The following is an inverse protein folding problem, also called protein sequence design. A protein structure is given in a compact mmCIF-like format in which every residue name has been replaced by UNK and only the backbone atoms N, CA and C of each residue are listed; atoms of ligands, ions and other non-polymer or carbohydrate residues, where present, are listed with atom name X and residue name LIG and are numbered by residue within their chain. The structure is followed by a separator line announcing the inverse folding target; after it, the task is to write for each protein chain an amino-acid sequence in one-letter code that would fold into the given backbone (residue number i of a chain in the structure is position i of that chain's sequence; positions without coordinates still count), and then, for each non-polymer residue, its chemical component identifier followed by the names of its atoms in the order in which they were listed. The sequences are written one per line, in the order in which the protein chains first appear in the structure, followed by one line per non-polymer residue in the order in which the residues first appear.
data_IF_539037460344
#
_entry.id   IF_539037460344
#
_cell.length_a   1.000
_cell.length_b   1.000
_cell.length_c   1.000
_cell.angle_alpha   90.00
_cell.angle_beta   90.00
_cell.angle_gamma   90.00
#
_symmetry.space_group_name_H-M   'P 1'
#
loop_
_entity.id
_entity.type
_entity.pdbx_description
1 polymer ?
#
# COMPACT_ATOMS: atom_id res chain seq x y z
N UNK A 1 -15.38 4.50 41.86
CA UNK A 1 -15.01 4.83 40.36
C UNK A 1 -13.24 4.81 41.02
N UNK A 2 -12.63 4.06 40.12
CA UNK A 2 -11.45 4.16 39.64
C UNK A 2 -11.18 4.49 38.37
N UNK A 3 -9.42 5.18 38.56
CA UNK A 3 -9.49 5.83 37.73
C UNK A 3 -8.90 4.55 36.44
N UNK A 4 -9.12 4.50 35.50
CA UNK A 4 -8.95 3.37 34.02
C UNK A 4 -7.39 3.65 33.49
N UNK A 5 -6.49 3.43 34.34
CA UNK A 5 -4.94 3.64 34.17
C UNK A 5 -4.93 3.50 32.48
N UNK A 6 -4.29 4.54 31.86
CA UNK A 6 -3.83 5.11 30.16
C UNK A 6 -2.40 4.09 30.99
N UNK A 7 -2.22 2.87 30.30
CA UNK A 7 -0.83 2.04 30.00
C UNK A 7 -0.62 2.22 28.68
N UNK A 8 0.06 3.56 28.64
CA UNK A 8 0.92 3.82 27.47
C UNK A 8 2.32 2.47 27.86
N UNK A 9 1.96 1.37 26.48
CA UNK A 9 3.00 0.68 25.81
C UNK A 9 2.75 1.39 24.19
N UNK A 10 4.03 1.52 24.01
CA UNK A 10 3.72 2.15 22.05
C UNK A 10 4.13 0.94 21.55
N UNK A 11 3.03 0.19 22.23
CA UNK A 11 2.52 -1.13 20.51
C UNK A 11 2.18 -0.29 19.41
N UNK A 12 2.72 -0.83 18.52
CA UNK A 12 2.87 -0.24 16.98
C UNK A 12 1.88 -1.21 16.11
N UNK A 13 0.77 -0.19 16.26
CA UNK A 13 -0.58 -0.32 15.33
C UNK A 13 -0.59 -0.64 14.21
N UNK A 14 -0.83 -1.65 13.92
CA UNK A 14 -1.08 -1.79 12.62
C UNK A 14 -2.30 -1.57 12.27
N UNK A 15 -2.75 -1.08 10.70
CA UNK A 15 -4.30 -1.12 10.73
C UNK A 15 -4.72 -2.22 9.13
N UNK A 16 -5.35 -2.98 8.79
CA UNK A 16 -5.47 -3.22 7.79
C UNK A 16 -6.92 -2.95 7.29
N UNK A 17 -6.98 -3.14 6.00
CA UNK A 17 -8.18 -2.20 5.00
C UNK A 17 -8.37 -3.35 4.48
N UNK A 18 -10.25 -3.62 4.44
CA UNK A 18 -10.52 -4.42 3.50
C UNK A 18 -10.47 -4.39 1.73
N UNK A 19 -10.18 -5.47 1.10
CA UNK A 19 -9.74 -5.60 -0.31
C UNK A 19 -10.29 -4.84 -1.26
N UNK A 20 -9.53 -4.54 -2.26
CA UNK A 20 -9.89 -3.84 -3.27
C UNK A 20 -9.13 -4.56 -4.60
N UNK A 21 -10.13 -4.77 -5.54
CA UNK A 21 -9.80 -5.28 -6.71
C UNK A 21 -9.16 -4.63 -7.54
N UNK A 22 -7.77 -5.03 -8.60
CA UNK A 22 -7.58 -4.40 -9.82
C UNK A 22 -8.81 -4.60 -11.24
N UNK A 23 -9.02 -3.89 -11.51
CA UNK A 23 -10.00 -3.89 -12.81
C UNK A 23 -8.90 -4.13 -14.01
N UNK A 24 -9.91 -5.65 -14.63
CA UNK A 24 -9.28 -6.09 -15.80
C UNK A 24 -9.35 -5.42 -16.84
N UNK A 25 -9.77 -4.78 -17.26
CA UNK A 25 -10.56 -3.79 -18.66
C UNK A 25 -9.05 -2.47 -18.81
N UNK A 26 -9.36 -1.90 -17.41
CA UNK A 26 -8.61 -1.09 -17.40
C UNK A 26 -7.99 -1.07 -15.42
N UNK A 27 -6.42 -0.55 -15.36
CA UNK A 27 -6.04 -1.52 -14.83
C UNK A 27 -5.92 -0.48 -13.30
N UNK A 28 -6.96 -0.51 -12.52
CA UNK A 28 -7.08 0.88 -11.22
C UNK A 28 -7.43 -0.22 -10.41
N UNK A 29 -7.01 0.17 -9.13
CA UNK A 29 -7.20 -0.27 -8.35
C UNK A 29 -8.16 0.92 -7.45
N UNK A 30 -9.67 0.32 -6.35
CA UNK A 30 -10.47 1.09 -6.40
C UNK A 30 -9.77 1.38 -4.41
N UNK A 31 -9.42 2.74 -4.26
CA UNK A 31 -9.17 3.13 -3.44
C UNK A 31 -9.67 3.12 -1.92
N UNK A 32 -9.92 2.28 -1.12
CA UNK A 32 -10.55 2.65 -0.04
C UNK A 32 -10.70 4.27 1.14
N UNK A 33 -11.54 4.26 1.02
CA UNK A 33 -12.14 6.02 1.98
C UNK A 33 -11.14 6.01 3.03
N UNK A 34 -10.65 4.94 3.90
CA UNK A 34 -9.68 4.79 5.53
C UNK A 34 -8.06 4.96 4.36
N UNK A 35 -7.74 4.89 3.50
CA UNK A 35 -6.80 5.39 3.05
C UNK A 35 -6.35 6.73 2.40
N UNK A 36 -7.60 7.13 2.23
CA UNK A 36 -7.70 8.44 1.75
C UNK A 36 -7.68 9.70 3.33
N UNK A 37 -8.76 9.15 4.07
CA UNK A 37 -8.78 9.80 5.76
C UNK A 37 -7.50 9.77 6.25
N UNK A 38 -7.00 8.62 5.92
CA UNK A 38 -5.52 8.62 6.34
C UNK A 38 -4.61 9.26 6.13
N UNK A 39 -4.77 9.97 4.86
CA UNK A 39 -3.61 11.03 4.35
C UNK A 39 -2.56 10.43 3.49
N UNK A 40 -2.81 8.75 2.87
CA UNK A 40 -1.59 8.25 2.52
C UNK A 40 -2.14 8.38 0.81
N UNK A 41 -3.03 8.89 0.60
CA UNK A 41 -3.36 9.44 -1.12
C UNK A 41 -4.78 10.72 -0.73
N UNK A 42 -4.17 11.42 -1.52
CA UNK A 42 -5.43 12.62 -1.87
C UNK A 42 -6.14 12.76 -3.37
N UNK A 43 -7.31 12.74 -3.32
CA UNK A 43 -7.31 13.07 -4.77
C UNK A 43 -6.96 13.92 -5.52
N UNK A 44 -6.37 13.86 -6.76
CA UNK A 44 -6.01 15.32 -7.59
C UNK A 44 -4.37 15.42 -7.36
N UNK A 45 -3.70 15.06 -6.60
CA UNK A 45 -2.70 14.70 -5.55
C UNK A 45 -1.52 13.58 -6.46
N UNK A 46 -0.32 13.40 -6.88
CA UNK A 46 0.55 12.29 -7.17
C UNK A 46 0.79 11.41 -5.91
N UNK A 47 0.63 10.06 -6.14
CA UNK A 47 1.53 9.23 -5.27
C UNK A 47 2.19 8.48 -5.89
N UNK A 48 2.96 7.75 -4.83
CA UNK A 48 4.35 7.48 -5.56
C UNK A 48 4.21 5.89 -5.47
N UNK A 49 4.73 5.00 -6.67
CA UNK A 49 4.39 3.78 -6.14
C UNK A 49 6.56 3.29 -5.99
N UNK A 50 6.39 3.02 -4.62
CA UNK A 50 7.54 1.61 -4.16
C UNK A 50 7.46 0.39 -4.49
N UNK A 51 8.46 -0.13 -4.11
CA UNK A 51 8.90 -1.57 -3.46
C UNK A 51 9.35 -1.84 -2.42
N UNK A 52 9.66 -2.67 -1.77
CA UNK A 52 10.49 -3.09 -0.30
C UNK A 52 11.63 -3.97 -1.50
N UNK A 53 12.54 -3.97 -1.43
CA UNK A 53 13.46 -4.33 -2.28
C UNK A 53 13.92 -5.98 -1.80
N UNK A 54 13.83 -6.56 -0.78
CA UNK A 54 14.43 -7.56 -0.26
C UNK A 54 12.75 -8.61 -0.27
N UNK A 55 11.86 -7.84 -0.12
CA UNK A 55 10.28 -8.75 -0.11
C UNK A 55 9.10 -8.72 -1.18
N UNK A 56 9.49 -7.79 -2.29
CA UNK A 56 8.99 -7.50 -3.47
C UNK A 56 7.37 -6.65 -2.90
N UNK A 57 7.67 -6.26 -1.76
CA UNK A 57 5.72 -6.20 -1.06
C UNK A 57 5.64 -4.20 -1.94
N UNK A 58 4.90 -4.17 -2.70
CA UNK A 58 4.15 -3.35 -3.25
C UNK A 58 4.17 -1.74 -2.29
N UNK A 59 4.08 -0.90 -2.05
CA UNK A 59 3.82 0.23 -1.16
C UNK A 59 3.61 1.37 -2.22
N UNK A 60 2.02 2.10 -1.63
CA UNK A 60 2.01 3.51 -2.09
C UNK A 60 1.97 4.31 -0.96
N UNK A 61 2.56 5.69 -1.22
CA UNK A 61 2.55 6.36 -0.95
C UNK A 61 2.22 7.70 -1.41
N UNK A 62 2.18 9.27 -0.73
CA UNK A 62 1.75 10.16 -0.76
C UNK A 62 3.29 11.19 -1.13
N UNK A 63 4.21 10.41 -1.07
CA UNK A 63 5.53 10.62 -1.39
C UNK A 63 6.64 10.01 -1.59
N UNK A 64 7.75 10.33 -1.67
CA UNK A 64 8.88 9.36 -2.21
C UNK A 64 9.82 8.68 -0.66
N UNK A 65 9.71 7.40 -0.49
CA UNK A 65 10.37 6.93 0.33
C UNK A 65 11.95 7.49 0.06
N UNK A 66 12.86 7.54 1.28
CA UNK A 66 13.93 7.71 1.16
C UNK A 66 15.00 6.98 1.61
N UNK A 67 14.43 5.15 2.33
CA UNK A 67 15.15 4.81 2.67
C UNK A 67 15.26 3.83 1.53
N UNK A 68 17.01 3.14 1.23
CA UNK A 68 17.49 2.20 0.73
C UNK A 68 16.84 1.40 0.08
N UNK A 69 16.56 0.61 1.04
CA UNK A 69 15.53 -0.40 0.92
C UNK A 69 14.29 -0.25 -0.07
N UNK A 70 13.98 0.83 -0.31
CA UNK A 70 12.60 1.14 -0.83
C UNK A 70 12.93 1.47 -2.38
N UNK A 71 12.44 0.71 -3.52
CA UNK A 71 12.85 1.41 -5.04
C UNK A 71 11.56 1.98 -5.37
N UNK A 72 11.84 2.97 -6.02
CA UNK A 72 10.64 3.95 -6.51
C UNK A 72 10.07 2.79 -8.02
N UNK A 73 9.21 2.07 -8.50
CA UNK A 73 8.53 2.15 -9.84
C UNK A 73 8.39 3.26 -10.33
N UNK A 74 7.17 3.87 -9.70
CA UNK A 74 6.78 5.42 -10.54
C UNK A 74 5.88 6.06 -9.45
N UNK A 75 5.24 7.02 -10.58
CA UNK A 75 4.80 7.85 -9.52
C UNK A 75 2.96 8.58 -10.62
N UNK A 76 1.98 8.27 -9.99
CA UNK A 76 0.59 8.62 -10.66
C UNK A 76 -0.09 9.57 -9.97
N UNK A 77 -1.27 10.20 -11.17
CA UNK A 77 -1.88 11.66 -10.44
C UNK A 77 -3.30 10.28 -9.46
N UNK A 78 -3.72 10.26 -8.23
CA UNK A 78 -5.29 10.22 -8.22
C UNK A 78 -6.23 10.61 -8.57
N UNK A 79 -6.71 9.82 -9.12
CA UNK A 79 -8.13 10.17 -10.27
C UNK A 79 -9.55 9.85 -9.60
N UNK A 80 -10.40 11.27 -8.90
CA UNK A 80 -12.16 10.72 -8.85
C UNK A 80 -12.76 10.38 -9.64
N UNK A 81 -13.21 9.80 -10.01
CA UNK A 81 -14.51 9.21 -10.88
C UNK A 81 -15.73 8.93 -10.36
N UNK A 82 -16.52 9.73 -10.50
CA UNK A 82 -18.09 9.10 -10.13
C UNK A 82 -17.94 8.70 -8.35
N UNK A 83 -17.38 9.53 -7.40
CA UNK A 83 -17.24 9.52 -5.84
C UNK A 83 -16.31 8.63 -5.38
N UNK A 84 -15.56 7.74 -7.16
CA UNK A 84 -15.29 6.53 -6.46
C UNK A 84 -13.06 6.77 -6.68
N UNK A 85 -12.16 6.61 -5.79
CA UNK A 85 -11.00 7.28 -5.93
C UNK A 85 -10.17 5.92 -6.64
N UNK A 86 -9.98 6.46 -7.73
CA UNK A 86 -9.06 5.20 -8.36
C UNK A 86 -7.70 5.90 -8.58
N UNK A 87 -6.70 4.38 -8.53
CA UNK A 87 -5.02 4.70 -8.65
C UNK A 87 -4.71 3.97 -10.21
N UNK A 88 -4.43 4.32 -11.44
CA UNK A 88 -3.60 3.17 -12.18
C UNK A 88 -2.02 2.52 -11.19
N UNK A 89 -2.43 1.51 -10.91
CA UNK A 89 -1.51 0.37 -10.57
C UNK A 89 -0.58 0.37 -11.62
N UNK A 90 0.51 0.31 -11.37
CA UNK A 90 2.18 0.39 -12.10
C UNK A 90 2.17 -1.76 -12.46
N UNK A 91 1.25 -1.82 -13.29
CA UNK A 91 0.82 -3.17 -14.20
C UNK A 91 1.96 -3.14 -15.23
N UNK A 92 2.34 -4.00 -15.96
CA UNK A 92 2.83 -4.33 -17.20
C UNK A 92 1.70 -3.62 -18.19
N UNK A 93 1.51 -2.13 -17.97
CA UNK A 93 0.57 -1.32 -18.11
C UNK A 93 1.09 -0.81 -19.52
N UNK A 94 1.14 -1.62 -20.45
CA UNK A 94 1.88 -0.97 -21.94
C UNK A 94 3.06 -0.99 -22.22
N UNK A 95 3.60 -1.94 -22.56
CA UNK A 95 5.34 -1.19 -22.48
C UNK A 95 5.60 0.14 -23.19
N UNK A 96 4.55 0.57 -24.16
CA UNK A 96 5.07 2.34 -24.24
C UNK A 96 4.71 2.82 -23.17
N UNK A 97 4.03 2.94 -22.70
CA UNK A 97 3.32 3.70 -21.85
C UNK A 97 4.52 3.73 -20.31
N UNK A 98 4.78 2.44 -20.11
CA UNK A 98 6.12 2.47 -18.79
C UNK A 98 7.07 2.87 -19.27
N UNK A 99 7.77 2.51 -20.70
CA UNK A 99 9.00 3.31 -21.03
C UNK A 99 8.89 5.04 -21.03
N UNK A 100 7.83 5.92 -21.29
CA UNK A 100 8.12 7.12 -20.98
C UNK A 100 8.14 8.07 -19.59
N UNK A 101 7.31 6.83 -19.12
CA UNK A 101 7.74 7.14 -17.36
C UNK A 101 7.86 6.72 -15.88
N UNK A 102 7.57 5.36 -16.18
CA UNK A 102 8.96 4.82 -15.07
C UNK A 102 10.20 4.49 -16.04
N UNK A 103 11.35 5.05 -14.57
CA UNK A 103 12.60 5.29 -15.13
C UNK A 103 13.26 3.59 -15.22
N UNK A 104 14.10 3.23 -16.21
CA UNK A 104 14.44 2.30 -17.14
C UNK A 104 15.15 1.59 -16.83
N UNK A 105 15.60 1.93 -15.37
CA UNK A 105 17.02 1.83 -15.07
C UNK A 105 17.42 0.35 -14.06
N UNK A 106 16.19 -0.09 -13.29
CA UNK A 106 16.36 -1.44 -12.75
C UNK A 106 15.35 -2.32 -12.52
N UNK A 107 15.81 -3.96 -12.64
CA UNK A 107 14.90 -4.91 -12.62
C UNK A 107 13.74 -4.25 -11.35
N UNK A 108 12.75 -4.80 -11.94
CA UNK A 108 11.38 -4.63 -10.96
C UNK A 108 11.37 -5.66 -10.50
N UNK A 109 11.13 -5.88 -8.67
CA UNK A 109 10.61 -7.89 -8.26
C UNK A 109 9.63 -8.15 -8.65
N UNK A 110 9.09 -9.07 -9.35
CA UNK A 110 8.25 -9.85 -9.65
C UNK A 110 7.14 -9.72 -9.00
N UNK A 111 6.81 -9.92 -7.50
CA UNK A 111 6.29 -9.93 -6.54
C UNK A 111 5.40 -8.44 -6.43
N UNK A 112 6.32 -7.47 -6.74
CA UNK A 112 6.11 -5.66 -6.83
C UNK A 112 4.99 -5.59 -8.03
N UNK A 113 5.34 -6.30 -9.07
CA UNK A 113 4.03 -5.87 -9.90
C UNK A 113 2.58 -6.79 -9.62
N UNK A 114 1.63 -5.29 -10.09
CA UNK A 114 0.53 -5.35 -9.79
C UNK A 114 -0.53 -5.93 -11.10
N UNK A 115 -1.03 -7.02 -10.80
CA UNK A 115 -1.93 -7.66 -11.80
C UNK A 115 -3.40 -7.42 -12.04
N UNK A 116 -3.43 -7.24 -13.16
CA UNK A 116 -5.13 -7.08 -13.43
C UNK A 116 -6.18 -7.90 -12.67
N UNK A 117 -7.01 -8.17 -12.43
CA UNK A 117 -8.04 -8.91 -11.75
C UNK A 117 -7.27 -9.38 -10.51
N UNK A 118 -6.72 -8.99 -9.98
CA UNK A 118 -6.40 -9.65 -8.19
C UNK A 118 -6.79 -8.87 -7.69
N UNK A 119 -6.64 -9.55 -6.01
CA UNK A 119 -7.10 -8.41 -5.21
C UNK A 119 -5.89 -8.36 -4.30
N UNK A 120 -6.29 -6.87 -3.89
CA UNK A 120 -4.89 -6.09 -2.33
C UNK A 120 -5.64 -5.84 -1.32
N UNK A 121 -4.76 -6.16 -0.21
CA UNK A 121 -5.04 -5.49 0.84
C UNK A 121 -4.18 -4.39 1.39
N UNK A 122 -4.89 -3.30 1.63
CA UNK A 122 -4.06 -2.21 2.15
C UNK A 122 -3.45 -2.58 3.72
N UNK A 123 -2.61 -2.33 4.27
CA UNK A 123 -2.23 -2.24 5.55
C UNK A 123 -0.94 -1.24 5.65
N UNK A 124 -0.76 -0.64 6.77
CA UNK A 124 -0.34 0.83 6.86
C UNK A 124 -0.16 0.72 8.46
N UNK A 125 0.94 1.32 8.98
CA UNK A 125 1.23 1.24 10.36
C UNK A 125 0.60 3.08 11.36
N UNK A 126 -0.23 3.28 12.05
CA UNK A 126 -1.04 3.82 12.54
C UNK A 126 -0.65 4.87 12.81
N UNK A 127 1.25 4.54 13.55
CA UNK A 127 2.09 5.76 13.74
C UNK A 127 3.12 5.93 12.53
N UNK A 128 2.76 5.56 11.32
CA UNK A 128 3.55 6.01 9.97
C UNK A 128 4.55 4.87 9.87
N UNK A 129 5.03 4.84 8.63
CA UNK A 129 6.00 4.06 8.24
C UNK A 129 7.05 4.88 7.96
N UNK A 130 8.53 4.38 8.45
CA UNK A 130 9.62 4.55 8.28
C UNK A 130 10.32 6.39 8.48
N UNK A 131 9.12 7.08 8.28
CA UNK A 131 8.74 8.97 9.04
C UNK A 131 8.30 8.81 9.86
N UNK A 132 7.56 8.57 10.74
CA UNK A 132 6.94 8.52 11.62
C UNK A 132 5.52 9.62 11.68
N UNK A 133 4.66 8.91 10.47
CA UNK A 133 3.19 10.19 9.10
C UNK A 133 3.11 8.62 8.61
N UNK A 134 1.38 8.49 8.98
CA UNK A 134 1.07 7.65 8.15
C UNK A 134 0.76 8.54 7.26
N UNK A 135 1.57 8.07 6.01
CA UNK A 135 2.12 8.82 4.54
C UNK A 135 2.06 7.25 3.59
N UNK A 136 1.93 5.67 4.16
CA UNK A 136 2.22 5.00 2.86
C UNK A 136 1.75 3.72 3.45
N UNK A 137 0.90 2.72 2.78
CA UNK A 137 0.71 1.51 2.63
C UNK A 137 1.27 0.43 2.21
N UNK A 138 1.73 -0.62 2.54
CA UNK A 138 1.68 -1.83 1.66
C UNK A 138 0.72 -2.68 1.30
N UNK A 139 0.82 -2.61 -0.15
CA UNK A 139 -0.39 -3.61 -0.53
C UNK A 139 -0.15 -4.77 -0.96
N UNK A 140 -1.21 -6.28 0.12
CA UNK A 140 -0.65 -7.16 -0.15
C UNK A 140 -1.64 -8.43 -1.07
N UNK A 141 -0.98 -9.28 -1.80
CA UNK A 141 -2.34 -10.63 -2.66
C UNK A 141 -3.09 -10.97 -1.00
N UNK A 142 -3.49 -11.90 -1.68
CA UNK A 142 -3.93 -12.77 -0.85
C UNK A 142 -3.56 -13.88 -0.19
N UNK A 143 -2.68 -14.43 -0.70
CA UNK A 143 -1.59 -15.37 -0.06
C UNK A 143 -0.24 -14.51 0.50
N UNK A 144 -0.17 -13.01 0.22
CA UNK A 144 0.36 -12.34 1.28
C UNK A 144 0.20 -12.35 2.38
N UNK A 145 -1.38 -11.76 2.47
CA UNK A 145 -1.75 -11.62 4.03
C UNK A 145 -1.71 -13.00 4.43
N UNK A 146 -1.71 -14.35 4.11
CA UNK A 146 -2.25 -15.54 4.53
C UNK A 146 -0.74 -16.13 4.93
N UNK A 147 0.16 -15.64 4.57
CA UNK A 147 1.78 -15.59 5.04
C UNK A 147 2.27 -14.55 5.80
N UNK A 148 2.28 -13.54 6.02
CA UNK A 148 2.58 -12.30 6.47
C UNK A 148 1.73 -12.07 7.68
N UNK A 149 0.51 -11.88 7.38
CA UNK A 149 -0.33 -11.58 8.60
C UNK A 149 -0.54 -12.81 9.87
N UNK A 150 -0.20 -11.93 11.31
CA UNK A 150 -0.13 -12.70 12.48
C UNK A 150 -1.66 -13.74 12.96
N UNK A 151 -2.62 -13.40 11.89
CA UNK A 151 -3.92 -14.35 12.08
C UNK A 151 -4.55 -13.60 10.50
N UNK A 152 -4.30 -14.97 9.73
CA UNK A 152 -5.60 -14.78 8.35
C UNK A 152 -6.71 -14.96 8.69
N UNK A 153 -7.02 -15.07 9.66
CA UNK A 153 -8.46 -15.42 9.97
C UNK A 153 -9.54 -14.52 11.82
N UNK A 154 -8.52 -13.57 11.95
CA UNK A 154 -8.67 -12.62 12.85
C UNK A 154 -8.50 -10.91 11.82
N UNK A 155 -9.39 -10.63 11.14
CA UNK A 155 -9.35 -9.70 10.31
C UNK A 155 -9.95 -8.50 11.00
N UNK A 156 -9.59 -8.20 12.13
CA UNK A 156 -9.88 -6.84 12.91
C UNK A 156 -8.96 -5.94 12.28
N UNK A 157 -9.58 -4.97 12.04
CA UNK A 157 -9.43 -3.37 11.42
C UNK A 157 -8.11 -2.91 12.03
N UNK A 158 -7.37 -3.30 13.53
CA UNK A 158 -6.51 -3.64 13.55
C UNK A 158 -5.65 -4.48 14.34
N UNK A 159 -4.25 -4.88 14.18
CA UNK A 159 -2.81 -5.84 14.97
C UNK A 159 -2.06 -4.98 15.39
N UNK A 160 -1.26 -5.26 16.99
CA UNK A 160 0.05 -5.38 17.49
C UNK A 160 0.85 -5.88 16.70
N UNK A 161 0.79 -6.84 16.27
CA UNK A 161 1.91 -7.44 15.90
C UNK A 161 2.58 -7.44 14.35
N UNK A 162 4.01 -7.16 14.22
CA UNK A 162 4.52 -6.64 12.85
C UNK A 162 4.18 -7.76 11.80
N UNK A 163 3.93 -7.58 10.71
CA UNK A 163 3.55 -8.07 9.36
C UNK A 163 4.95 -8.98 9.68
N UNK A 164 5.06 -10.38 9.46
CA UNK A 164 6.38 -11.02 9.27
C UNK A 164 6.74 -11.45 8.03
N UNK A 165 7.60 -10.17 7.49
CA UNK A 165 8.14 -10.38 5.98
C UNK A 165 9.53 -11.45 5.68
N UNK A 166 9.09 -12.66 6.48
CA UNK A 166 10.45 -13.57 6.11
C UNK A 166 9.50 -15.10 5.88
#
# INVERSE_FOLDING_TARGET
MAPTSASGSGEMEWIYVAPANVQEEEPQISVPDTIVEAGIVTPGETAVWSYEEITGVPILSNRRLEMDVYKRIGEMTVQKHQNLIRFPAPMQVNPQLVRDQILQEEHVHDDAIVEAGERYHFVYRADGMASGETRSCYLFTDEQVVKHLPDPTDWSDNFSDVPQFF
#
